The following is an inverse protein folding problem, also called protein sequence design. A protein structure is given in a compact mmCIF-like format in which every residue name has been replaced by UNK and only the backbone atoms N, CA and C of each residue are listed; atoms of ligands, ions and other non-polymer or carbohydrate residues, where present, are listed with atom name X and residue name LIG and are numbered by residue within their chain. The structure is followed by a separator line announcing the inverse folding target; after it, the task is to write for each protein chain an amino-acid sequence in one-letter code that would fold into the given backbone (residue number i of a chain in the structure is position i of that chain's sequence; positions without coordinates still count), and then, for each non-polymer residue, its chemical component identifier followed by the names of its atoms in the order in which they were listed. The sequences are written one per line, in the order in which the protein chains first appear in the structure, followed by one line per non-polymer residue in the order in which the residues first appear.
data_IF_887909916882
#
_entry.id   IF_887909916882
#
_cell.length_a   1.000
_cell.length_b   1.000
_cell.length_c   1.000
_cell.angle_alpha   90.00
_cell.angle_beta   90.00
_cell.angle_gamma   90.00
#
_symmetry.space_group_name_H-M   'P 1'
#
loop_
_entity.id
_entity.type
_entity.pdbx_description
1 polymer ?
#
# COMPACT_ATOMS: atom_id res chain seq x y z
N UNK A 1 17.73 5.54 -17.58
CA UNK A 1 16.64 6.21 -16.82
C UNK A 1 17.11 5.21 -15.55
N UNK A 2 16.87 5.71 -14.54
CA UNK A 2 17.20 5.59 -13.28
C UNK A 2 16.24 5.06 -12.57
N UNK A 3 14.95 4.16 -12.75
CA UNK A 3 14.16 3.72 -13.06
C UNK A 3 13.79 2.52 -13.60
N UNK A 4 14.65 2.31 -13.99
CA UNK A 4 15.42 0.94 -14.99
C UNK A 4 16.00 -0.06 -14.07
N UNK A 5 15.76 -1.22 -14.17
CA UNK A 5 16.52 -2.50 -13.61
C UNK A 5 17.30 -2.58 -14.54
N UNK A 6 19.17 -2.27 -14.02
CA UNK A 6 20.27 -2.58 -14.68
C UNK A 6 20.42 -4.37 -14.82
N UNK A 7 21.30 -4.53 -15.87
CA UNK A 7 21.67 -6.02 -16.24
C UNK A 7 22.37 -6.34 -15.26
N UNK A 8 21.60 -7.77 -14.37
CA UNK A 8 22.36 -8.31 -13.45
C UNK A 8 22.18 -8.11 -11.94
N UNK A 9 21.58 -6.68 -11.96
CA UNK A 9 20.70 -6.71 -10.77
C UNK A 9 19.70 -7.17 -9.88
N UNK A 10 19.44 -7.64 -8.78
CA UNK A 10 18.43 -8.12 -8.15
C UNK A 10 17.10 -7.06 -8.16
N UNK A 11 15.93 -8.09 -8.35
CA UNK A 11 14.96 -7.25 -7.88
C UNK A 11 14.80 -5.99 -6.56
N UNK A 12 15.40 -7.18 -5.66
CA UNK A 12 15.48 -6.04 -4.46
C UNK A 12 16.71 -5.29 -4.25
N UNK A 13 17.78 -5.11 -5.02
CA UNK A 13 18.77 -4.22 -5.57
C UNK A 13 18.60 -2.91 -6.36
N UNK A 14 17.38 -3.21 -7.34
CA UNK A 14 16.68 -2.31 -8.30
C UNK A 14 15.80 -1.51 -7.18
N UNK A 15 15.25 -1.94 -6.16
CA UNK A 15 14.06 -1.06 -5.65
C UNK A 15 14.36 -0.63 -4.36
N UNK A 16 15.98 -1.26 -3.39
CA UNK A 16 16.72 -0.45 -2.88
C UNK A 16 17.65 1.04 -3.21
N UNK A 17 17.86 1.02 -4.54
CA UNK A 17 18.27 2.07 -5.44
C UNK A 17 17.49 3.23 -5.87
N UNK A 18 16.38 2.36 -5.92
CA UNK A 18 15.40 3.44 -6.92
C UNK A 18 14.40 3.88 -5.65
N UNK A 19 13.69 3.46 -4.73
CA UNK A 19 12.92 3.50 -3.91
C UNK A 19 13.47 3.92 -2.45
N UNK A 20 14.62 3.41 -2.16
CA UNK A 20 15.07 4.21 -0.51
C UNK A 20 14.97 5.09 -0.35
N UNK A 21 14.56 5.61 1.20
CA UNK A 21 14.79 7.00 1.83
C UNK A 21 16.06 7.62 1.04
N UNK A 22 15.82 8.75 0.20
CA UNK A 22 17.43 9.37 0.14
C UNK A 22 18.04 9.93 1.57
N UNK A 23 19.62 10.39 1.41
CA UNK A 23 19.95 10.84 2.92
C UNK A 23 19.10 12.26 2.73
N UNK A 24 18.64 13.28 3.84
CA UNK A 24 18.42 13.84 4.08
C UNK A 24 16.94 14.54 3.78
N UNK A 25 16.39 13.01 3.21
CA UNK A 25 14.71 12.95 2.97
C UNK A 25 13.97 13.34 3.89
N UNK A 26 12.92 14.03 4.20
CA UNK A 26 11.69 14.15 4.82
C UNK A 26 10.93 12.67 4.96
N UNK A 27 10.55 12.70 6.20
CA UNK A 27 9.54 11.09 5.93
C UNK A 27 8.44 11.33 5.25
N UNK A 28 7.78 12.86 5.39
CA UNK A 28 6.64 13.38 4.45
C UNK A 28 6.94 13.54 3.08
N UNK A 29 8.14 13.75 2.60
CA UNK A 29 8.81 14.16 1.21
C UNK A 29 8.58 12.50 0.84
N UNK A 30 9.65 11.45 1.60
CA UNK A 30 9.50 10.26 1.02
C UNK A 30 8.34 9.27 0.89
N UNK A 31 6.88 9.48 1.73
CA UNK A 31 6.27 8.99 1.90
C UNK A 31 5.27 9.50 0.71
N UNK A 32 5.04 10.84 0.57
CA UNK A 32 4.91 11.61 -1.23
C UNK A 32 4.89 11.08 -2.10
N UNK A 33 6.50 11.00 -2.01
CA UNK A 33 6.67 10.61 -2.97
C UNK A 33 6.82 8.83 -3.79
N UNK A 34 6.57 8.01 -2.44
CA UNK A 34 6.77 6.62 -2.76
C UNK A 34 4.80 6.55 -3.05
N UNK A 35 3.88 6.99 -2.55
CA UNK A 35 2.32 6.60 -2.83
C UNK A 35 1.91 7.85 -4.12
N UNK A 36 3.44 8.62 -5.01
CA UNK A 36 2.95 8.68 -6.26
C UNK A 36 2.85 8.43 -7.15
N UNK A 37 1.16 7.91 -7.65
CA UNK A 37 1.53 6.92 -8.79
C UNK A 37 2.12 7.91 -10.15
N UNK A 38 3.05 6.69 -10.83
CA UNK A 38 3.94 6.85 -11.93
C UNK A 38 2.99 7.05 -13.24
N UNK A 39 3.43 7.88 -14.17
CA UNK A 39 2.75 8.04 -15.75
C UNK A 39 2.36 7.04 -16.22
N UNK A 40 3.34 5.96 -15.97
CA UNK A 40 3.41 4.63 -17.32
C UNK A 40 3.62 3.38 -15.85
N UNK A 41 2.97 3.52 -15.05
CA UNK A 41 2.61 2.39 -14.19
C UNK A 41 1.17 2.14 -13.74
N UNK A 42 0.69 0.77 -14.06
CA UNK A 42 -0.62 0.17 -14.03
C UNK A 42 -1.40 0.53 -12.41
N UNK A 43 -2.66 0.47 -11.88
CA UNK A 43 -2.79 0.24 -10.75
C UNK A 43 -2.03 -0.72 -10.16
N UNK A 44 -1.67 -2.23 -10.80
CA UNK A 44 -1.51 -3.31 -10.24
C UNK A 44 -0.34 -3.05 -9.73
N UNK A 45 0.55 -2.48 -10.45
CA UNK A 45 2.07 -1.99 -10.80
C UNK A 45 2.09 -1.26 -9.52
N UNK A 46 1.39 0.07 -9.07
CA UNK A 46 1.64 0.97 -8.46
C UNK A 46 1.25 0.26 -6.73
N UNK A 47 0.18 -0.68 -6.63
CA UNK A 47 -0.30 -1.71 -5.57
C UNK A 47 0.95 -2.30 -5.25
N UNK A 48 1.44 -3.14 -6.73
CA UNK A 48 2.53 -4.47 -5.93
C UNK A 48 3.85 -3.58 -5.77
N UNK A 49 4.16 -2.37 -6.41
CA UNK A 49 5.56 -1.21 -6.13
C UNK A 49 5.42 -0.82 -4.07
N UNK A 50 4.29 -0.67 -4.10
CA UNK A 50 4.12 0.08 -2.59
C UNK A 50 3.52 -1.44 -1.50
N UNK A 51 3.10 -2.31 -2.19
CA UNK A 51 3.46 -3.29 -0.77
C UNK A 51 4.66 -3.90 -0.62
N UNK A 52 5.28 -4.10 -1.86
CA UNK A 52 6.78 -4.81 -1.90
C UNK A 52 7.85 -3.89 -0.85
N UNK A 53 7.44 -2.44 -1.13
CA UNK A 53 8.46 -1.11 -0.21
C UNK A 53 7.78 -1.70 1.29
N UNK A 54 6.50 -1.38 1.79
CA UNK A 54 6.11 -1.95 3.03
C UNK A 54 6.93 -3.45 3.61
N UNK A 55 6.90 -4.47 2.65
CA UNK A 55 7.72 -5.66 3.09
C UNK A 55 9.05 -5.47 3.60
N UNK A 56 10.03 -4.69 2.31
CA UNK A 56 11.10 -4.80 2.33
C UNK A 56 11.77 -3.67 2.97
N UNK A 57 11.03 -2.44 3.95
CA UNK A 57 11.52 -1.72 4.92
C UNK A 57 10.63 -1.52 5.71
N UNK A 58 10.28 -2.77 6.20
CA UNK A 58 8.91 -2.62 7.41
C UNK A 58 9.19 -1.50 8.71
N UNK A 59 10.12 -0.88 9.07
CA UNK A 59 10.54 -0.09 10.18
C UNK A 59 10.37 1.23 10.03
N UNK A 60 10.13 1.45 8.13
CA UNK A 60 9.60 2.53 7.83
C UNK A 60 8.81 3.68 8.27
N UNK A 61 9.54 5.06 9.12
CA UNK A 61 7.88 5.80 9.53
C UNK A 61 7.13 6.61 8.29
N UNK A 62 7.88 6.62 7.23
CA UNK A 62 6.88 6.76 6.02
C UNK A 62 5.48 5.59 6.02
N UNK A 63 5.10 4.95 6.47
CA UNK A 63 4.27 3.83 6.75
C UNK A 63 2.89 4.35 7.78
N UNK A 64 3.28 5.37 8.58
CA UNK A 64 2.46 5.71 9.67
C UNK A 64 1.31 6.79 9.14
N UNK A 65 0.50 6.37 9.49
CA UNK A 65 -0.50 7.44 8.16
C UNK A 65 -1.67 8.63 8.87
N UNK A 66 -1.29 9.42 8.63
CA UNK A 66 -2.14 11.06 9.43
C UNK A 66 -3.46 11.17 9.80
N UNK A 67 -4.09 9.18 9.70
CA UNK A 67 -5.64 9.15 9.78
C UNK A 67 -5.94 9.16 8.63
N UNK A 68 -5.69 10.57 7.87
CA UNK A 68 -6.59 11.02 7.04
C UNK A 68 -6.11 10.18 5.32
N UNK A 69 -5.33 9.74 5.63
CA UNK A 69 -4.45 8.78 4.27
C UNK A 69 -4.04 9.59 3.40
N UNK A 70 -3.71 11.15 3.56
CA UNK A 70 -3.96 11.75 2.48
C UNK A 70 -2.27 11.42 1.28
N UNK A 71 -1.51 10.75 1.16
CA UNK A 71 -0.87 10.48 0.25
C UNK A 71 -1.26 9.11 -0.25
N UNK A 72 -2.11 7.83 0.78
CA UNK A 72 -2.03 6.76 0.98
C UNK A 72 -3.08 6.15 0.25
N UNK A 73 -3.97 7.10 0.81
CA UNK A 73 -5.63 7.00 0.45
C UNK A 73 -6.03 5.83 -0.68
N UNK A 74 -5.24 6.02 -2.01
CA UNK A 74 -5.68 6.02 -3.60
C UNK A 74 -4.89 4.35 -3.68
N UNK A 75 -3.25 4.18 -2.48
CA UNK A 75 -3.33 2.91 -2.19
C UNK A 75 -4.22 1.73 -1.59
N UNK A 76 -4.77 2.50 -0.88
CA UNK A 76 -5.14 1.52 0.46
C UNK A 76 -7.32 1.66 -0.56
N UNK A 77 -7.29 2.08 -1.11
CA UNK A 77 -8.49 2.01 -2.01
C UNK A 77 -8.49 0.90 -3.47
N UNK A 78 -7.26 1.23 -3.80
CA UNK A 78 -7.16 -0.12 -5.05
C UNK A 78 -6.27 -1.44 -4.31
N UNK A 79 -6.04 -1.18 -3.39
CA UNK A 79 -5.51 -2.74 -2.46
C UNK A 79 -6.54 -3.09 -1.70
N UNK A 80 -7.84 -2.77 -1.65
CA UNK A 80 -9.03 -3.12 -0.82
C UNK A 80 -10.48 -2.61 -1.97
N UNK A 81 -9.86 -2.90 -3.20
CA UNK A 81 -11.03 -2.27 -4.14
C UNK A 81 -11.86 -4.09 -4.70
N UNK A 82 -13.40 -3.75 -4.42
CA UNK A 82 -13.75 -5.09 -5.09
C UNK A 82 -13.31 -6.07 -6.51
N UNK A 83 -12.98 -6.88 -6.61
CA UNK A 83 -12.69 -7.35 -7.87
C UNK A 83 -13.38 -8.07 -8.98
N UNK A 84 -13.66 -8.02 -9.98
CA UNK A 84 -14.50 -8.17 -10.98
C UNK A 84 -14.82 -9.64 -11.03
N UNK A 85 -16.47 -9.50 -11.03
CA UNK A 85 -16.93 -10.42 -10.54
C UNK A 85 -17.29 -10.71 -9.28
N UNK A 86 -16.87 -10.60 -8.12
CA UNK A 86 -16.89 -10.60 -6.96
C UNK A 86 -18.06 -10.10 -7.06
N UNK A 87 -18.90 -11.07 -5.79
CA UNK A 87 -20.07 -10.83 -4.96
C UNK A 87 -19.88 -10.08 -4.03
N UNK A 88 -20.85 -9.17 -3.43
CA UNK A 88 -20.43 -8.32 -2.28
C UNK A 88 -20.78 -9.27 -1.06
N UNK A 89 -20.82 -10.32 -1.01
CA UNK A 89 -20.60 -11.48 0.12
C UNK A 89 -18.91 -11.88 0.02
N UNK A 90 -18.48 -12.11 -1.04
CA UNK A 90 -17.37 -13.08 -1.22
C UNK A 90 -16.00 -11.65 -1.08
N UNK A 91 -16.61 -10.00 -1.45
CA UNK A 91 -15.68 -8.81 -0.84
C UNK A 91 -15.65 -8.60 0.29
N UNK A 92 -16.90 -8.98 1.03
CA UNK A 92 -16.72 -8.50 2.44
C UNK A 92 -16.27 -9.33 2.95
N UNK A 93 -16.12 -10.92 2.84
CA UNK A 93 -15.43 -11.66 3.30
C UNK A 93 -13.97 -11.68 3.59
N UNK A 94 -13.41 -11.29 2.21
CA UNK A 94 -12.36 -11.14 1.85
C UNK A 94 -11.95 -9.79 2.49
N UNK A 95 -12.71 -8.29 2.80
CA UNK A 95 -12.04 -7.76 3.53
C UNK A 95 -12.11 -7.56 5.05
N UNK A 96 -12.54 -8.84 5.64
CA UNK A 96 -12.85 -8.72 6.62
C UNK A 96 -12.05 -10.31 7.47
N UNK A 97 -11.58 -10.76 6.18
CA UNK A 97 -10.33 -12.24 6.60
C UNK A 97 -9.50 -11.59 7.57
N UNK A 98 -9.39 -12.25 8.77
CA UNK A 98 -7.85 -12.12 9.78
C UNK A 98 -6.79 -13.52 8.97
N UNK A 99 -5.67 -12.43 8.58
CA UNK A 99 -4.59 -13.33 7.80
C UNK A 99 -4.04 -14.02 8.92
N UNK A 100 -3.36 -15.07 8.59
CA UNK A 100 -2.66 -16.21 9.23
C UNK A 100 -1.77 -15.53 10.64
N UNK A 101 -2.02 -15.92 11.53
CA UNK A 101 -0.67 -14.87 12.39
C UNK A 101 -0.71 -13.14 12.35
N UNK A 102 -1.53 -12.79 12.00
CA UNK A 102 -2.07 -11.20 12.36
C UNK A 102 -2.36 -11.22 13.49
N UNK A 103 -2.13 -10.33 14.65
CA UNK A 103 -2.47 -9.74 15.69
C UNK A 103 -3.60 -8.98 15.77
N UNK A 104 -4.38 -8.58 17.11
CA UNK A 104 -5.87 -7.91 16.83
C UNK A 104 -5.57 -6.45 16.71
N UNK A 105 -4.33 -6.15 17.01
CA UNK A 105 -3.84 -4.46 16.97
C UNK A 105 -3.57 -4.23 15.39
N UNK A 106 -3.53 -5.37 14.68
CA UNK A 106 -3.08 -5.21 13.31
C UNK A 106 -4.28 -5.39 12.65
N UNK A 107 -5.05 -6.54 12.80
CA UNK A 107 -6.11 -6.83 12.08
C UNK A 107 -7.45 -5.30 12.26
N UNK A 108 -7.67 -4.74 13.47
CA UNK A 108 -8.38 -3.91 14.15
C UNK A 108 -7.72 -2.59 12.71
N UNK A 109 -6.57 -2.25 13.07
CA UNK A 109 -6.15 -1.18 11.77
C UNK A 109 -6.52 -1.53 10.68
N UNK A 110 -6.14 -2.69 10.51
CA UNK A 110 -6.80 -3.17 8.65
C UNK A 110 -8.29 -2.62 8.20
N UNK A 111 -9.17 -2.96 9.63
CA UNK A 111 -10.86 -2.44 9.28
C UNK A 111 -10.76 -1.15 9.62
N UNK A 112 -10.46 -0.35 10.34
CA UNK A 112 -10.37 1.25 10.36
C UNK A 112 -9.95 1.42 9.07
N UNK A 113 -8.75 1.10 8.35
CA UNK A 113 -8.44 1.65 7.18
C UNK A 113 -9.53 1.52 6.16
N UNK A 114 -10.11 0.16 5.86
CA UNK A 114 -10.97 -0.07 4.97
C UNK A 114 -12.50 0.68 5.38
N UNK A 115 -12.57 1.37 6.63
CA UNK A 115 -13.80 1.62 6.58
C UNK A 115 -13.33 3.49 6.46
N UNK A 116 -11.87 3.84 6.78
CA UNK A 116 -11.81 5.30 6.31
C UNK A 116 -12.13 5.34 4.16
N UNK A 117 -11.47 4.11 4.19
CA UNK A 117 -11.11 4.20 2.23
C UNK A 117 -12.61 3.90 1.65
N UNK A 118 -13.40 3.14 2.49
CA UNK A 118 -14.64 2.92 1.89
C UNK A 118 -16.12 3.13 3.03
N UNK A 119 -16.57 4.51 3.37
CA UNK A 119 -16.66 4.63 4.20
C UNK A 119 -18.48 4.02 4.10
N UNK A 120 -18.47 3.89 2.45
CA UNK A 120 -20.16 3.43 2.58
C UNK A 120 -20.52 2.04 2.01
N UNK A 121 -19.42 1.41 2.49
CA UNK A 121 -20.10 -0.23 2.51
C UNK A 121 -21.07 -0.87 3.40
N UNK A 122 -21.85 -1.53 2.92
CA UNK A 122 -22.86 -1.96 3.61
C UNK A 122 -22.59 -2.65 4.79
N UNK A 123 -21.62 -3.47 4.98
CA UNK A 123 -21.24 -3.97 5.76
C UNK A 123 -20.60 -2.85 7.38
N UNK A 124 -20.50 -1.96 7.06
CA UNK A 124 -20.16 -0.72 8.09
C UNK A 124 -21.83 0.21 8.61
N UNK A 125 -22.65 -0.21 8.17
CA UNK A 125 -24.00 0.42 8.33
C UNK A 125 -24.78 -0.60 9.03
#
# INVERSE_FOLDING_TARGET
DENVQQPGETKEDFYKRVYAQKPGESNDDYKKRVYTKRTDETDEEYVTRITTLRKMFPDSPAWNDDGNYTDSGDYYKLLYKQQPGETDEEYYTRLTKRDEGEDAKTYKKKIETIQKVYPDLAMFK
#
